data_IF_069814059364
#
_entry.id   IF_069814059364
#
_cell.length_a   1.000
_cell.length_b   1.000
_cell.length_c   1.000
_cell.angle_alpha   90.00
_cell.angle_beta   90.00
_cell.angle_gamma   90.00
#
_symmetry.space_group_name_H-M   'P 1'
#
loop_
_entity.id
_entity.type
_entity.pdbx_description
1 polymer ?
#
# COMPACT_ATOMS: atom_id res chain seq x y z
N UNK A 1 -68.88 -5.30 -24.82
CA UNK A 1 -67.90 -6.19 -25.27
C UNK A 1 -66.85 -5.52 -25.56
N UNK A 2 -66.07 -6.25 -25.24
CA UNK A 2 -63.83 -5.77 -25.65
C UNK A 2 -63.82 -4.01 -25.14
N UNK A 3 -62.43 -3.98 -24.72
CA UNK A 3 -61.33 -4.78 -24.83
C UNK A 3 -60.40 -4.05 -23.81
N UNK A 4 -59.33 -4.57 -23.05
CA UNK A 4 -57.98 -4.36 -21.96
C UNK A 4 -57.01 -3.74 -22.92
N UNK A 5 -56.26 -2.74 -22.31
CA UNK A 5 -54.97 -2.40 -22.61
C UNK A 5 -54.62 -1.20 -23.63
N UNK A 6 -53.38 -0.48 -23.13
CA UNK A 6 -52.59 -0.24 -22.30
C UNK A 6 -51.49 1.35 -22.71
N UNK A 7 -51.21 1.83 -21.75
CA UNK A 7 -49.93 2.37 -21.82
C UNK A 7 -49.30 2.98 -20.75
N UNK A 8 -48.20 2.41 -19.95
CA UNK A 8 -47.48 3.12 -18.94
C UNK A 8 -46.33 3.90 -19.34
N UNK A 9 -46.52 5.04 -18.74
CA UNK A 9 -45.07 5.74 -18.82
C UNK A 9 -44.40 6.80 -17.68
N UNK A 10 -43.66 5.63 -16.37
CA UNK A 10 -42.50 6.25 -15.95
C UNK A 10 -42.36 7.55 -15.26
N UNK A 11 -42.80 7.35 -13.83
CA UNK A 11 -42.01 7.47 -12.44
C UNK A 11 -40.89 6.77 -12.50
N UNK A 12 -40.04 7.96 -12.14
CA UNK A 12 -38.67 7.07 -12.42
C UNK A 12 -38.18 6.93 -10.55
N UNK A 13 -38.57 5.25 -11.08
CA UNK A 13 -38.32 4.84 -9.12
C UNK A 13 -36.43 5.53 -9.00
N UNK A 14 -36.54 6.31 -7.70
CA UNK A 14 -35.73 6.41 -6.57
C UNK A 14 -35.31 4.55 -6.66
N UNK A 15 -33.65 3.63 -7.01
CA UNK A 15 -33.57 2.82 -7.12
C UNK A 15 -33.37 2.58 -5.45
N UNK A 16 -33.92 2.47 -4.20
CA UNK A 16 -33.99 2.22 -2.91
C UNK A 16 -32.37 1.32 -3.05
N UNK A 17 -31.40 1.25 -2.44
CA UNK A 17 -30.90 0.14 -2.17
C UNK A 17 -31.41 -0.86 -1.64
N UNK A 18 -31.44 -2.17 -1.54
CA UNK A 18 -31.81 -3.56 -1.25
C UNK A 18 -31.22 -3.33 0.21
N UNK A 19 -31.68 -2.53 1.59
CA UNK A 19 -31.49 -3.13 2.96
C UNK A 19 -31.36 -4.47 3.08
N UNK A 20 -30.04 -5.13 2.74
CA UNK A 20 -30.18 -6.39 3.57
C UNK A 20 -29.84 -6.65 5.00
N UNK A 21 -30.95 -6.89 5.34
CA UNK A 21 -31.57 -6.91 6.61
C UNK A 21 -30.77 -8.50 7.06
N UNK A 22 -29.40 -8.43 7.33
CA UNK A 22 -28.45 -9.78 7.75
C UNK A 22 -29.28 -10.32 9.00
N UNK A 23 -30.23 -11.31 8.93
CA UNK A 23 -30.64 -12.18 9.81
C UNK A 23 -29.99 -13.22 10.29
N UNK A 24 -28.35 -13.29 10.11
CA UNK A 24 -27.47 -13.86 11.08
C UNK A 24 -26.98 -13.42 12.10
N UNK A 25 -25.83 -14.12 12.59
CA UNK A 25 -25.01 -13.69 13.56
C UNK A 25 -24.05 -12.34 13.06
N UNK A 26 -24.04 -11.32 13.39
CA UNK A 26 -22.94 -10.63 12.72
C UNK A 26 -21.52 -11.12 13.59
N UNK A 27 -20.74 -11.66 12.92
CA UNK A 27 -19.56 -12.02 13.04
C UNK A 27 -18.83 -10.42 12.77
N UNK A 28 -18.92 -10.09 13.61
CA UNK A 28 -18.18 -8.87 13.85
C UNK A 28 -16.90 -9.05 14.05
N UNK A 29 -16.18 -9.02 12.58
CA UNK A 29 -14.24 -9.10 12.66
C UNK A 29 -13.84 -7.75 13.40
N UNK A 30 -12.84 -8.03 14.13
CA UNK A 30 -12.27 -6.85 15.02
C UNK A 30 -11.75 -5.74 14.13
N UNK A 31 -12.04 -6.12 12.62
CA UNK A 31 -11.52 -5.35 11.54
C UNK A 31 -12.02 -3.74 11.71
N UNK A 32 -10.56 -2.92 12.44
CA UNK A 32 -10.85 -1.44 12.61
C UNK A 32 -10.67 -1.02 11.11
N UNK A 33 -11.73 0.03 10.56
CA UNK A 33 -12.30 0.62 8.86
C UNK A 33 -10.94 1.60 9.46
N UNK A 34 -10.57 1.91 7.92
CA UNK A 34 -9.49 2.19 7.74
C UNK A 34 -9.52 2.74 6.32
N UNK A 35 -9.75 4.07 5.73
CA UNK A 35 -9.63 4.65 4.69
C UNK A 35 -8.76 4.31 3.35
N UNK A 36 -7.28 4.56 3.73
CA UNK A 36 -6.35 4.57 3.38
C UNK A 36 -5.82 3.44 3.33
N UNK A 37 -6.31 2.31 3.12
CA UNK A 37 -5.50 0.89 3.05
C UNK A 37 -5.46 0.29 1.61
N UNK A 38 -4.19 -0.15 1.54
CA UNK A 38 -4.31 -0.67 0.12
C UNK A 38 -4.05 -2.73 0.28
N UNK A 39 -5.08 -3.12 -0.84
CA UNK A 39 -5.34 -4.68 -0.78
C UNK A 39 -6.67 -4.83 -0.06
N UNK A 40 -7.49 -4.72 0.97
CA UNK A 40 -8.58 -4.76 1.11
C UNK A 40 -9.68 -4.44 0.23
N UNK A 41 -11.31 -4.65 0.86
CA UNK A 41 -12.33 -4.18 0.52
C UNK A 41 -13.03 -3.26 0.85
N UNK A 42 -13.00 -1.59 0.42
CA UNK A 42 -13.63 -0.74 0.80
C UNK A 42 -14.80 -0.12 1.38
N UNK A 43 -15.36 -1.87 1.43
CA UNK A 43 -16.75 -2.14 2.45
C UNK A 43 -16.30 -2.12 3.69
N UNK A 44 -15.17 -1.26 4.37
CA UNK A 44 -14.65 -1.09 5.02
C UNK A 44 -14.76 0.74 5.65
N UNK A 45 -14.92 0.98 5.10
CA UNK A 45 -15.08 2.69 4.89
C UNK A 45 -16.02 3.23 5.51
N UNK A 46 -16.24 4.01 6.46
CA UNK A 46 -17.06 4.65 7.27
C UNK A 46 -18.30 5.51 6.58
N UNK A 47 -19.60 5.86 6.14
CA UNK A 47 -20.01 7.32 5.85
C UNK A 47 -20.48 8.10 7.02
N UNK A 48 -20.41 7.74 8.12
CA UNK A 48 -20.71 8.39 9.29
C UNK A 48 -22.31 8.61 9.49
N UNK A 49 -23.40 7.75 8.86
CA UNK A 49 -24.74 8.17 8.88
C UNK A 49 -24.88 7.14 9.83
N UNK A 50 -24.56 6.88 11.37
CA UNK A 50 -25.26 6.10 12.29
C UNK A 50 -23.97 6.43 13.35
N UNK A 51 -25.07 6.98 15.06
CA UNK A 51 -24.37 7.34 15.91
C UNK A 51 -23.28 6.20 16.41
N UNK A 52 -23.21 5.22 15.89
CA UNK A 52 -22.04 4.36 16.18
C UNK A 52 -20.68 4.43 15.43
N UNK A 53 -21.28 5.27 14.42
CA UNK A 53 -20.31 5.44 13.26
C UNK A 53 -19.67 6.61 14.05
N UNK A 54 -20.03 7.40 14.34
CA UNK A 54 -19.68 8.79 15.12
C UNK A 54 -19.00 8.45 16.23
N UNK A 55 -19.38 7.45 16.88
CA UNK A 55 -18.11 7.72 18.05
C UNK A 55 -16.94 6.67 17.85
N UNK A 56 -17.21 5.88 16.59
CA UNK A 56 -15.89 5.40 15.79
C UNK A 56 -14.82 6.41 15.16
N UNK A 57 -15.40 7.57 14.71
CA UNK A 57 -14.67 8.53 13.80
C UNK A 57 -13.63 9.05 15.36
N UNK A 58 -14.06 9.73 16.36
CA UNK A 58 -13.53 10.17 17.68
C UNK A 58 -12.24 9.75 17.75
N UNK A 59 -12.30 8.39 17.44
CA UNK A 59 -11.40 7.49 18.22
C UNK A 59 -10.35 6.95 16.62
N UNK A 60 -10.94 7.10 15.71
CA UNK A 60 -10.37 6.77 14.71
C UNK A 60 -10.98 7.52 13.51
N UNK A 61 -10.54 8.81 12.94
CA UNK A 61 -11.00 9.76 12.17
C UNK A 61 -10.29 9.14 10.74
N UNK A 62 -9.58 8.31 10.40
CA UNK A 62 -9.05 8.26 9.00
C UNK A 62 -10.42 6.61 8.17
N UNK A 63 -11.47 6.23 9.41
CA UNK A 63 -12.27 5.58 9.32
C UNK A 63 -13.06 6.26 7.90
N UNK A 64 -13.32 7.48 7.19
CA UNK A 64 -13.77 8.16 6.41
C UNK A 64 -13.10 8.58 5.65
N UNK A 65 -13.23 8.84 4.12
CA UNK A 65 -12.41 9.18 3.53
C UNK A 65 -12.57 10.55 3.01
N UNK A 66 -13.84 11.72 3.82
CA UNK A 66 -14.34 12.63 4.27
C UNK A 66 -13.42 13.47 5.36
N UNK A 67 -12.50 12.74 5.62
CA UNK A 67 -11.82 13.64 6.69
C UNK A 67 -11.64 15.39 6.77
N UNK A 68 -11.68 16.02 7.46
CA UNK A 68 -11.24 17.47 7.31
C UNK A 68 -10.19 17.86 7.94
N UNK A 69 -9.45 19.13 7.23
CA UNK A 69 -8.28 19.57 7.99
C UNK A 69 -7.28 19.62 9.32
N UNK A 70 -8.67 20.03 10.34
CA UNK A 70 -8.89 19.50 11.46
C UNK A 70 -8.89 18.32 12.04
N UNK A 71 -9.93 17.21 11.61
CA UNK A 71 -8.95 16.29 11.96
C UNK A 71 -8.26 14.88 11.42
N UNK A 72 -7.71 15.37 10.20
CA UNK A 72 -6.73 15.11 9.56
C UNK A 72 -5.22 15.12 10.69
N UNK A 73 -5.26 16.48 11.41
CA UNK A 73 -4.37 16.99 12.29
C UNK A 73 -4.68 16.18 13.59
N UNK A 74 -5.39 16.18 14.74
CA UNK A 74 -5.68 15.92 15.62
C UNK A 74 -4.99 14.66 16.04
N UNK A 75 -4.22 14.74 17.33
CA UNK A 75 -3.84 13.82 18.05
C UNK A 75 -4.29 13.01 18.57
N UNK A 76 -5.45 13.24 19.21
CA UNK A 76 -6.38 12.30 20.01
C UNK A 76 -6.05 10.60 19.63
N UNK A 77 -5.83 10.53 18.32
CA UNK A 77 -5.84 8.80 18.07
C UNK A 77 -4.00 8.42 18.52
N UNK A 78 -3.55 8.99 18.76
CA UNK A 78 -2.37 8.70 18.93
C UNK A 78 -2.01 7.66 20.17
N UNK A 79 -3.56 7.69 21.61
CA UNK A 79 -3.18 7.11 22.42
C UNK A 79 -3.78 5.78 22.38
N UNK A 80 -4.60 5.73 21.51
CA UNK A 80 -5.10 4.09 20.51
C UNK A 80 -4.19 2.93 20.16
N UNK A 81 -4.23 1.91 20.87
CA UNK A 81 -4.04 0.76 21.43
C UNK A 81 -3.73 0.14 19.59
N UNK A 82 -4.83 0.11 19.04
CA UNK A 82 -4.53 -0.66 17.52
C UNK A 82 -4.12 0.71 16.92
N UNK A 83 -3.82 1.48 16.33
CA UNK A 83 -3.13 2.46 15.90
C UNK A 83 -1.28 2.21 15.98
N UNK A 84 -1.02 1.63 16.83
CA UNK A 84 0.42 0.96 17.40
C UNK A 84 0.65 -0.51 17.21
N UNK A 85 -0.67 -1.20 16.97
CA UNK A 85 -0.65 -2.26 16.50
C UNK A 85 -0.74 -2.28 15.07
N UNK A 86 -1.12 -1.47 14.42
CA UNK A 86 -1.06 -1.34 12.82
C UNK A 86 0.53 -1.15 12.41
N UNK A 87 0.67 0.32 13.31
CA UNK A 87 2.25 0.38 12.98
C UNK A 87 3.28 -0.75 13.33
N UNK A 88 2.90 -1.09 14.83
CA UNK A 88 4.24 -2.74 14.34
C UNK A 88 4.05 -3.36 13.33
N UNK A 89 2.71 -4.05 12.74
CA UNK A 89 2.56 -4.53 11.64
C UNK A 89 3.38 -3.64 10.29
N UNK A 90 2.92 -2.83 10.30
CA UNK A 90 3.37 -1.89 9.06
C UNK A 90 5.18 -2.21 8.99
N UNK A 91 5.55 -2.19 10.01
CA UNK A 91 6.91 -2.34 10.06
C UNK A 91 8.07 -3.89 10.24
N UNK A 92 6.65 -5.18 10.76
CA UNK A 92 6.67 -6.29 10.66
C UNK A 92 7.22 -6.60 8.97
N UNK A 93 6.17 -5.97 8.13
CA UNK A 93 5.96 -6.36 6.88
C UNK A 93 7.04 -5.46 5.98
N UNK A 94 6.83 -4.38 6.52
CA UNK A 94 8.22 -3.84 5.68
C UNK A 94 9.20 -4.67 5.91
N UNK A 95 9.80 -4.87 7.04
CA UNK A 95 11.03 -5.31 7.47
C UNK A 95 10.74 -6.94 6.19
N UNK A 96 10.06 -7.64 6.47
CA UNK A 96 9.98 -8.79 5.70
C UNK A 96 9.86 -8.86 4.15
N UNK A 97 8.91 -7.51 3.76
CA UNK A 97 9.31 -7.41 2.09
C UNK A 97 11.01 -6.97 1.81
N UNK A 98 11.23 -6.06 2.84
CA UNK A 98 12.40 -5.41 2.38
C UNK A 98 13.50 -6.58 2.48
N UNK A 99 13.45 -7.93 3.38
CA UNK A 99 14.28 -8.52 3.89
C UNK A 99 14.46 -9.44 2.20
N UNK A 100 13.41 -10.03 2.04
CA UNK A 100 13.31 -10.79 0.66
C UNK A 100 13.89 -9.91 -0.83
N UNK A 101 13.14 -8.66 -0.66
CA UNK A 101 13.73 -7.90 -1.96
C UNK A 101 15.21 -8.12 -2.09
N UNK A 102 15.68 -7.22 -0.86
CA UNK A 102 17.09 -7.27 -1.16
C UNK A 102 18.16 -8.77 -1.01
N UNK A 103 17.09 -10.04 -0.38
CA UNK A 103 18.01 -11.24 -0.48
C UNK A 103 17.78 -11.35 -2.29
N UNK A 104 16.58 -11.38 -2.96
CA UNK A 104 16.34 -11.53 -4.16
C UNK A 104 17.44 -11.28 -5.27
N UNK A 105 18.09 -9.44 -4.78
CA UNK A 105 18.51 -8.69 -5.66
C UNK A 105 20.08 -8.73 -5.40
N UNK A 106 20.61 -9.37 -3.99
CA UNK A 106 21.87 -9.04 -3.71
C UNK A 106 23.19 -9.82 -4.73
N UNK A 107 23.94 -9.04 -4.73
CA UNK A 107 25.05 -9.63 -5.52
C UNK A 107 26.67 -9.37 -4.94
N UNK A 108 27.59 -10.02 -5.32
CA UNK A 108 28.67 -9.43 -4.53
C UNK A 108 29.31 -8.07 -5.09
N UNK A 109 30.28 -7.23 -4.13
CA UNK A 109 29.94 -5.95 -4.27
C UNK A 109 31.28 -5.66 -5.28
N UNK A 110 30.85 -5.94 -6.44
CA UNK A 110 32.13 -5.94 -7.99
C UNK A 110 30.97 -5.36 -8.86
N UNK A 111 32.22 -4.19 -9.45
CA UNK A 111 31.39 -4.09 -10.90
C UNK A 111 30.73 -5.25 -11.63
N UNK A 112 29.47 -5.26 -11.90
CA UNK A 112 29.55 -6.35 -12.81
C UNK A 112 30.41 -6.50 -14.27
N UNK A 113 30.46 -7.76 -14.56
CA UNK A 113 31.26 -7.67 -15.77
C UNK A 113 30.65 -7.75 -17.06
N UNK A 114 31.01 -6.71 -17.86
CA UNK A 114 30.73 -6.46 -19.32
C UNK A 114 29.78 -7.93 -19.65
N UNK A 115 28.60 -7.24 -20.39
CA UNK A 115 27.85 -8.70 -20.89
C UNK A 115 28.76 -9.44 -21.92
N UNK A 116 28.43 -10.51 -21.98
CA UNK A 116 29.12 -11.71 -22.63
C UNK A 116 27.79 -11.86 -23.71
N UNK A 117 28.48 -11.88 -25.11
CA UNK A 117 27.85 -12.21 -26.00
C UNK A 117 27.03 -13.70 -26.69
N UNK A 118 27.24 -14.28 -25.51
CA UNK A 118 27.00 -15.96 -26.06
C UNK A 118 25.74 -16.38 -26.03
N UNK A 119 24.26 -15.82 -25.76
CA UNK A 119 22.73 -15.74 -26.38
C UNK A 119 22.72 -14.56 -26.70
N UNK A 120 23.14 -13.40 -27.13
CA UNK A 120 22.40 -12.27 -27.42
C UNK A 120 22.29 -11.33 -26.53
N UNK A 121 21.26 -10.39 -26.99
CA UNK A 121 21.00 -8.90 -25.88
C UNK A 121 20.22 -9.39 -24.77
N UNK A 122 20.13 -10.44 -24.39
CA UNK A 122 19.16 -10.82 -23.03
C UNK A 122 20.11 -12.24 -22.03
N UNK A 123 20.90 -12.62 -22.39
CA UNK A 123 21.83 -13.04 -21.75
C UNK A 123 23.36 -12.77 -21.17
N UNK A 124 22.82 -11.48 -20.06
CA UNK A 124 23.43 -10.79 -19.47
C UNK A 124 22.79 -10.94 -18.38
N UNK A 125 23.75 -10.48 -17.11
CA UNK A 125 23.07 -10.25 -15.94
C UNK A 125 22.63 -8.56 -15.57
N UNK A 126 22.98 -8.03 -16.77
CA UNK A 126 22.07 -6.46 -16.16
C UNK A 126 20.50 -6.91 -17.21
N UNK A 127 20.13 -7.76 -17.29
CA UNK A 127 18.94 -7.80 -17.96
C UNK A 127 18.23 -9.24 -17.19
N UNK A 128 18.98 -10.41 -16.77
CA UNK A 128 18.28 -11.47 -16.38
C UNK A 128 18.32 -11.17 -14.64
N UNK A 129 18.91 -10.56 -13.84
CA UNK A 129 19.06 -10.06 -12.22
C UNK A 129 17.90 -9.08 -12.10
N UNK A 130 17.42 -8.06 -12.81
CA UNK A 130 16.78 -7.00 -12.77
C UNK A 130 15.31 -7.70 -13.41
N UNK A 131 15.06 -8.61 -14.01
CA UNK A 131 13.52 -9.22 -14.53
C UNK A 131 13.41 -10.31 -13.25
N UNK A 132 14.26 -11.10 -13.06
CA UNK A 132 13.79 -12.15 -11.78
C UNK A 132 13.89 -11.39 -10.82
N UNK A 133 14.56 -10.29 -10.24
CA UNK A 133 13.97 -9.61 -9.56
C UNK A 133 12.77 -8.72 -8.67
N UNK A 134 12.78 -8.40 -10.34
CA UNK A 134 11.36 -7.53 -10.55
C UNK A 134 10.15 -8.22 -10.27
N UNK A 135 10.11 -9.39 -11.05
CA UNK A 135 8.92 -10.53 -11.00
C UNK A 135 8.78 -10.94 -10.01
N UNK A 136 9.72 -11.37 -8.98
CA UNK A 136 9.51 -12.03 -7.38
C UNK A 136 9.07 -10.50 -6.47
N UNK A 137 9.61 -9.37 -6.89
CA UNK A 137 9.12 -8.11 -6.26
C UNK A 137 7.32 -7.82 -6.23
N UNK A 138 7.26 -8.08 -7.77
CA UNK A 138 5.73 -7.70 -8.07
C UNK A 138 4.70 -9.09 -7.04
N UNK A 139 5.19 -9.99 -7.24
CA UNK A 139 4.42 -11.35 -6.81
C UNK A 139 4.30 -11.09 -5.33
N UNK A 140 5.27 -10.91 -4.73
CA UNK A 140 5.62 -10.96 -3.37
C UNK A 140 5.03 -9.81 -2.49
N UNK A 141 5.30 -8.91 -3.13
CA UNK A 141 4.35 -7.25 -2.63
C UNK A 141 3.06 -7.25 -2.42
N UNK A 142 2.32 -7.84 -3.69
CA UNK A 142 1.08 -8.23 -3.36
C UNK A 142 0.38 -8.83 -2.69
N UNK A 143 1.16 -10.08 -2.50
CA UNK A 143 0.76 -11.04 -1.51
C UNK A 143 1.02 -10.51 -0.39
N UNK A 144 1.81 -10.01 0.38
CA UNK A 144 1.88 -8.71 1.55
C UNK A 144 0.59 -7.79 1.30
N UNK A 145 0.57 -7.07 0.43
CA UNK A 145 -0.47 -6.09 0.31
C UNK A 145 -1.85 -6.82 0.98
N UNK A 146 -1.83 -8.07 -0.05
CA UNK A 146 -3.17 -8.54 0.06
C UNK A 146 -3.48 -9.59 1.87
N UNK A 147 -1.80 -9.61 2.35
CA UNK A 147 -2.44 -10.71 3.76
C UNK A 147 -2.29 -9.79 4.89
N UNK A 148 -1.97 -8.41 4.57
CA UNK A 148 -1.50 -7.35 5.79
C UNK A 148 -2.52 -6.27 5.69
N UNK A 149 -3.02 -6.12 4.01
CA UNK A 149 -4.03 -5.11 4.18
C UNK A 149 -5.49 -4.74 4.86
N UNK A 150 -5.81 -6.29 5.48
CA UNK A 150 -6.50 -6.16 6.24
C UNK A 150 -6.48 -5.78 7.36
N UNK A 151 -5.36 -5.59 7.72
CA UNK A 151 -4.77 -5.03 9.37
C UNK A 151 -3.84 -3.73 9.73
N UNK A 152 -3.16 -3.02 8.78
CA UNK A 152 -2.47 -1.68 8.64
C UNK A 152 -2.78 -1.27 7.32
N UNK A 153 -3.41 -1.52 6.47
CA UNK A 153 -3.36 -0.66 5.11
C UNK A 153 -2.24 -1.22 4.22
N UNK A 154 -1.38 -2.24 4.42
CA UNK A 154 -0.07 -2.42 4.19
C UNK A 154 0.80 -1.40 3.24
N UNK A 155 0.87 -0.27 3.64
CA UNK A 155 1.44 0.50 2.63
C UNK A 155 3.16 0.61 2.59
N UNK A 156 3.40 -0.29 3.55
CA UNK A 156 5.01 -0.51 3.69
C UNK A 156 6.07 0.11 2.93
N UNK A 157 6.02 1.20 2.68
CA UNK A 157 6.54 2.43 2.37
C UNK A 157 6.21 4.14 2.38
N UNK A 158 7.26 4.76 3.26
CA UNK A 158 7.16 5.93 3.43
C UNK A 158 6.49 6.92 2.62
N UNK A 159 6.77 6.67 1.84
CA UNK A 159 6.25 7.54 0.26
C UNK A 159 4.99 7.35 0.14
N UNK A 160 4.40 5.96 0.09
CA UNK A 160 2.89 5.68 0.02
C UNK A 160 2.62 6.22 0.97
N UNK A 161 2.86 6.26 2.19
CA UNK A 161 1.93 6.93 3.94
C UNK A 161 2.19 8.45 3.62
N UNK A 162 3.07 8.57 3.12
CA UNK A 162 3.03 10.23 3.49
C UNK A 162 2.31 10.70 2.21
N UNK A 163 1.88 9.85 0.88
CA UNK A 163 1.31 10.70 0.10
C UNK A 163 -0.20 10.30 0.55
N UNK A 164 -0.66 8.87 0.59
CA UNK A 164 -1.81 8.71 1.46
C UNK A 164 -2.56 9.79 2.77
N UNK A 165 -1.09 10.34 3.64
CA UNK A 165 -1.74 11.62 4.64
C UNK A 165 -1.68 12.67 3.47
N UNK A 166 -0.99 13.14 2.41
CA UNK A 166 -1.55 14.54 1.40
C UNK A 166 -3.01 14.13 0.71
N UNK A 167 -3.06 12.73 0.35
CA UNK A 167 -4.40 12.87 0.01
C UNK A 167 -5.85 12.65 1.14
N UNK A 168 -5.34 13.16 2.38
CA UNK A 168 -6.41 12.87 3.17
C UNK A 168 -6.98 11.49 3.82
N UNK A 169 -6.36 10.41 3.22
CA UNK A 169 -6.95 9.24 3.32
C UNK A 169 -6.15 8.44 4.77
N UNK A 170 -5.27 9.43 5.14
CA UNK A 170 -4.47 8.75 6.22
C UNK A 170 -4.11 9.85 7.64
N UNK A 171 -4.71 10.11 8.95
CA UNK A 171 -4.41 10.66 9.68
C UNK A 171 -3.08 11.07 9.65
N UNK A 172 -2.77 12.37 10.51
CA UNK A 172 -1.19 12.39 11.12
C UNK A 172 -0.64 11.33 12.32
N UNK A 173 -1.29 11.04 13.20
CA UNK A 173 -1.03 10.14 14.00
C UNK A 173 -0.17 8.79 13.52
N UNK A 174 -1.20 8.21 12.62
CA UNK A 174 -0.88 7.08 11.81
C UNK A 174 0.04 7.00 10.77
N UNK A 175 0.60 8.33 10.15
CA UNK A 175 1.79 8.54 9.56
C UNK A 175 3.06 8.72 10.57
N UNK A 176 2.90 9.73 11.76
CA UNK A 176 3.84 9.53 12.11
C UNK A 176 4.40 8.49 13.32
N UNK A 177 3.53 7.37 13.54
CA UNK A 177 3.89 6.05 13.87
C UNK A 177 4.00 4.91 12.68
N UNK A 178 3.64 5.28 11.54
CA UNK A 178 4.08 3.98 10.23
C UNK A 178 5.33 4.55 9.60
N UNK A 179 5.82 5.77 9.46
CA UNK A 179 6.77 5.87 8.71
C UNK A 179 8.33 5.07 9.77
N UNK A 180 8.08 5.69 10.61
CA UNK A 180 9.40 5.72 12.03
C UNK A 180 8.99 4.04 11.70
N UNK A 181 8.26 3.39 12.15
CA UNK A 181 7.89 1.46 11.91
C UNK A 181 8.58 1.15 10.43
N UNK A 182 8.46 1.66 9.44
CA UNK A 182 8.66 1.12 8.47
C UNK A 182 10.20 1.49 7.96
N UNK A 183 10.96 2.49 8.55
CA UNK A 183 11.86 2.70 8.26
C UNK A 183 13.01 1.29 9.07
N UNK A 184 12.83 1.32 11.01
CA UNK A 184 12.83 0.70 11.76
C UNK A 184 12.76 -0.50 11.34
N UNK A 185 11.57 -1.33 10.46
CA UNK A 185 11.54 -2.53 10.05
C UNK A 185 12.48 -2.84 8.69
N UNK A 186 12.61 -1.78 7.72
CA UNK A 186 13.63 -1.80 6.74
C UNK A 186 14.76 -1.61 7.36
N UNK A 187 15.48 -0.89 7.94
CA UNK A 187 16.65 -1.30 8.98
C UNK A 187 17.30 -2.42 9.50
N UNK A 188 16.32 -3.20 10.16
CA UNK A 188 16.58 -4.50 11.03
C UNK A 188 16.60 -5.65 9.83
N UNK A 189 15.38 -5.06 8.56
CA UNK A 189 15.87 -6.29 7.57
C UNK A 189 17.55 -5.97 6.84
N UNK A 190 18.08 -4.96 6.67
CA UNK A 190 19.75 -4.60 6.47
C UNK A 190 20.10 -5.65 7.20
N UNK A 191 20.05 -5.83 8.49
CA UNK A 191 20.83 -5.99 9.11
C UNK A 191 20.69 -7.57 9.41
N UNK A 192 19.65 -7.95 9.24
CA UNK A 192 19.30 -9.70 8.98
C UNK A 192 19.97 -10.38 7.84
N UNK A 193 19.58 -9.58 6.45
CA UNK A 193 20.64 -9.99 5.26
C UNK A 193 21.76 -9.94 5.34
N UNK A 194 22.38 -9.09 5.84
CA UNK A 194 24.15 -9.21 6.38
C UNK A 194 24.02 -10.21 7.42
N UNK A 195 23.47 -10.26 8.31
CA UNK A 195 23.66 -11.48 9.18
C UNK A 195 23.56 -13.17 8.19
N UNK A 196 22.76 -12.88 7.53
CA UNK A 196 22.42 -14.15 6.25
C UNK A 196 23.19 -14.34 5.25
N UNK A 197 23.98 -13.31 5.34
CA UNK A 197 25.02 -13.15 3.71
C UNK A 197 26.82 -13.72 4.92
N UNK A 198 26.94 -13.65 6.10
CA UNK A 198 27.96 -13.83 6.98
C UNK A 198 28.89 -12.84 6.41
N UNK A 199 28.64 -10.99 5.94
CA UNK A 199 29.65 -10.21 5.54
C UNK A 199 28.73 -8.90 5.13
N UNK A 200 29.55 -7.94 4.73
CA UNK A 200 28.81 -6.38 4.25
C UNK A 200 29.57 -6.68 2.55
N UNK A 201 30.26 -7.67 2.50
CA UNK A 201 31.01 -7.35 0.69
C UNK A 201 29.69 -8.09 -0.53
N UNK A 202 28.70 -7.43 -0.01
CA UNK A 202 27.32 -7.29 -1.04
C UNK A 202 26.62 -6.14 -1.33
N UNK A 203 25.90 -6.03 -2.21
CA UNK A 203 25.22 -4.61 -2.89
C UNK A 203 24.31 -5.31 -3.18
N UNK A 204 23.04 -4.58 -3.19
CA UNK A 204 21.64 -4.63 -3.33
C UNK A 204 21.42 -3.66 -4.66
N UNK A 205 20.66 -4.75 -5.56
CA UNK A 205 19.92 -3.65 -6.67
C UNK A 205 18.73 -3.01 -6.35
N UNK A 206 18.88 -1.76 -6.69
CA UNK A 206 18.61 -0.52 -6.88
C UNK A 206 18.89 0.52 -5.57
N UNK A 207 19.63 0.10 -4.67
CA UNK A 207 20.17 0.37 -3.00
C UNK A 207 21.28 1.14 -2.96
N UNK A 208 21.91 0.13 -4.22
CA UNK A 208 23.59 0.56 -4.28
C UNK A 208 23.81 0.85 -5.95
N UNK A 209 24.83 1.94 -5.81
CA UNK A 209 24.96 2.42 -6.83
C UNK A 209 26.67 2.57 -6.98
N UNK A 210 27.13 1.75 -8.15
CA UNK A 210 28.73 2.45 -8.84
C UNK A 210 28.85 3.77 -9.51
N UNK A 211 28.67 5.17 -8.89
CA UNK A 211 29.28 6.24 -9.20
C UNK A 211 29.29 6.63 -10.54
N UNK A 212 30.84 5.78 -11.00
CA UNK A 212 31.60 5.87 -12.44
C UNK A 212 30.95 5.13 -13.06
N UNK A 213 29.88 4.21 -12.81
CA UNK A 213 28.97 3.12 -13.92
C UNK A 213 27.52 4.66 -14.52
N UNK A 214 27.06 4.76 -13.35
CA UNK A 214 25.41 5.49 -13.39
C UNK A 214 25.72 7.27 -12.52
N UNK A 215 25.92 8.11 -13.37
CA UNK A 215 25.85 9.31 -12.53
C UNK A 215 24.39 9.68 -11.77
N UNK A 216 24.89 10.10 -10.32
CA UNK A 216 24.00 10.51 -9.72
C UNK A 216 22.19 10.94 -10.25
N UNK A 217 22.41 11.42 -11.15
CA UNK A 217 21.25 12.39 -11.94
C UNK A 217 20.96 11.44 -12.60
N UNK A 218 21.14 10.47 -13.67
CA UNK A 218 20.44 9.55 -14.05
C UNK A 218 19.44 8.92 -13.37
N UNK A 219 20.07 8.14 -11.84
CA UNK A 219 19.77 7.06 -11.11
C UNK A 219 18.69 8.19 -10.28
N UNK A 220 18.98 9.47 -9.94
CA UNK A 220 17.29 10.23 -9.88
C UNK A 220 16.70 10.56 -10.02
N UNK A 221 16.66 10.31 -11.76
CA UNK A 221 15.66 10.42 -12.63
C UNK A 221 14.26 9.29 -12.47
N UNK A 222 15.15 7.92 -12.73
CA UNK A 222 14.44 6.69 -12.42
C UNK A 222 13.73 6.69 -10.97
N UNK A 223 14.54 6.68 -10.18
CA UNK A 223 13.83 6.66 -9.36
C UNK A 223 12.46 8.10 -8.93
N UNK A 224 12.39 8.97 -9.60
CA UNK A 224 11.57 10.20 -9.59
C UNK A 224 10.20 9.80 -10.17
N UNK A 225 10.13 9.15 -11.54
CA UNK A 225 9.56 8.32 -12.24
C UNK A 225 9.02 6.94 -11.44
N UNK A 226 9.59 6.16 -11.50
CA UNK A 226 9.24 4.80 -10.44
C UNK A 226 8.74 5.12 -9.43
N UNK A 227 8.90 6.30 -8.10
CA UNK A 227 8.52 6.71 -7.53
C UNK A 227 7.25 7.17 -7.98
N UNK A 228 6.77 7.68 -9.05
CA UNK A 228 5.53 8.34 -9.62
C UNK A 228 4.69 7.50 -9.95
N UNK A 229 5.38 6.15 -10.84
CA UNK A 229 4.66 5.22 -11.11
C UNK A 229 4.38 4.13 -10.14
N UNK A 230 4.60 4.24 -8.61
CA UNK A 230 4.32 3.63 -7.87
C UNK A 230 3.09 4.01 -7.15
N UNK A 231 3.43 5.16 -6.88
CA UNK A 231 1.86 6.09 -6.50
C UNK A 231 0.52 6.43 -7.10
N UNK A 232 1.03 6.20 -8.52
CA UNK A 232 -0.13 5.84 -9.22
C UNK A 232 -1.20 4.82 -9.38
N UNK A 233 -0.05 3.61 -9.67
CA UNK A 233 -0.38 1.95 -8.94
C UNK A 233 -0.91 1.60 -7.80
N UNK A 234 -0.20 2.38 -6.52
CA UNK A 234 -1.11 2.46 -4.94
C UNK A 234 -2.79 2.69 -5.36
N UNK A 235 -2.64 4.02 -5.85
CA UNK A 235 -3.90 4.55 -5.65
C UNK A 235 -4.88 4.63 -6.81
N UNK A 236 -4.18 4.20 -8.05
CA UNK A 236 -4.69 4.33 -9.43
C UNK A 236 -5.78 2.53 -9.43
N UNK A 237 -5.01 2.09 -9.09
CA UNK A 237 -5.61 0.36 -9.02
C UNK A 237 -6.44 0.00 -7.45
N UNK A 238 -6.46 0.76 -6.55
CA UNK A 238 -7.09 0.49 -5.73
C UNK A 238 -7.96 1.23 -4.94
N UNK A 239 -8.16 2.65 -5.63
CA UNK A 239 -8.97 3.81 -5.41
C UNK A 239 -10.55 3.42 -6.52
N UNK A 240 -11.21 2.17 -6.73
CA UNK A 240 -12.06 2.30 -8.01
C UNK A 240 -13.62 2.88 -7.66
N UNK A 241 -13.32 3.23 -5.99
CA UNK A 241 -15.21 3.98 -5.71
C UNK A 241 -14.78 5.37 -6.20
N UNK A 242 -13.41 6.21 -6.34
CA UNK A 242 -13.43 7.64 -6.18
C UNK A 242 -13.34 7.90 -7.53
N UNK A 243 -13.02 6.61 -8.56
CA UNK A 243 -13.13 6.84 -9.86
C UNK A 243 -14.18 6.69 -10.66
N UNK A 244 -15.31 6.23 -10.09
CA UNK A 244 -16.56 5.80 -10.36
C UNK A 244 -17.80 7.20 -9.60
N UNK A 245 -17.19 7.94 -9.06
CA UNK A 245 -17.68 9.17 -8.63
C UNK A 245 -17.41 10.11 -9.13
N UNK A 246 -16.06 10.36 -10.46
CA UNK A 246 -15.77 11.07 -11.10
C UNK A 246 -15.89 11.00 -12.57
N UNK A 247 -16.26 9.77 -12.95
CA UNK A 247 -17.09 9.28 -14.51
C UNK A 247 -18.31 8.90 -14.02
#
# INVERSE_FOLDING_TARGET
>A
MRRTNSHEARDGEIESRPSFEHTGPRFQSNDLPFAGRLGANQAYVIDGATSEDEKLLEHQPDATPHMSFRELIDLRPITNIDLWKAALIEGIGTMLSVFVTIWASSSPDVIPAQPTRQLGNFDNAAFIGPLVGGIINVILITLFITSFGAISGAHFNPLITFATFCARLCSLPRMILYIPAQIGGAALAGLLVRASWGGRDFKTGGCWLFTEVVPAREAFVIELVFSTVLLFLAFGCWDNELWKRVY
#
